data_IF_579353584283
#
_entry.id   IF_579353584283
#
_cell.length_a   1.000
_cell.length_b   1.000
_cell.length_c   1.000
_cell.angle_alpha   90.00
_cell.angle_beta   90.00
_cell.angle_gamma   90.00
#
_symmetry.space_group_name_H-M   'P 1'
#
loop_
_entity.id
_entity.type
_entity.pdbx_description
1 polymer ?
#
# COMPACT_ATOMS: atom_id res chain seq x y z
N UNK A 1 -36.76 -24.67 6.44
CA UNK A 1 -36.22 -25.32 5.30
C UNK A 1 -34.68 -25.11 4.87
N UNK A 2 -35.06 -23.18 4.77
CA UNK A 2 -33.76 -22.67 4.59
C UNK A 2 -32.26 -22.52 5.54
N UNK A 3 -33.24 -22.43 6.65
CA UNK A 3 -32.02 -22.26 7.86
C UNK A 3 -31.40 -23.91 8.25
N UNK A 4 -31.91 -24.77 7.54
CA UNK A 4 -31.55 -26.74 7.98
C UNK A 4 -30.40 -26.36 6.60
N UNK A 5 -30.07 -25.46 5.61
CA UNK A 5 -29.36 -25.26 4.52
C UNK A 5 -28.37 -25.01 5.34
N UNK A 6 -27.98 -24.13 5.68
CA UNK A 6 -26.74 -23.03 6.29
C UNK A 6 -26.23 -23.98 7.35
N UNK A 7 -26.47 -24.68 8.65
CA UNK A 7 -26.18 -26.01 9.44
C UNK A 7 -25.55 -27.29 8.43
N UNK A 8 -25.64 -26.79 6.75
CA UNK A 8 -24.88 -28.11 6.03
C UNK A 8 -23.40 -27.53 5.90
N UNK A 9 -23.33 -26.23 6.43
CA UNK A 9 -21.87 -25.54 6.05
C UNK A 9 -20.70 -26.08 6.87
N UNK A 10 -21.47 -26.51 8.18
CA UNK A 10 -20.18 -27.03 9.47
C UNK A 10 -19.85 -28.70 9.43
N UNK A 11 -20.36 -29.00 8.14
CA UNK A 11 -20.73 -30.51 7.39
C UNK A 11 -18.58 -31.29 7.51
N UNK A 12 -18.79 -32.34 7.52
CA UNK A 12 -17.15 -32.60 7.64
C UNK A 12 -17.42 -33.46 5.86
N UNK A 13 -18.47 -33.64 5.13
CA UNK A 13 -18.21 -34.21 3.76
C UNK A 13 -18.13 -32.94 3.09
N UNK A 14 -17.12 -33.19 2.21
CA UNK A 14 -16.97 -31.99 1.41
C UNK A 14 -18.00 -31.74 -0.06
N UNK A 15 -18.32 -32.51 -0.07
CA UNK A 15 -19.67 -32.59 -1.48
C UNK A 15 -20.90 -31.99 -0.79
N UNK A 16 -21.28 -31.84 0.51
CA UNK A 16 -22.25 -31.42 1.29
C UNK A 16 -22.09 -29.94 1.26
N UNK A 17 -20.31 -29.68 1.47
CA UNK A 17 -20.05 -28.42 1.84
C UNK A 17 -20.83 -27.27 0.57
N UNK A 18 -19.78 -27.90 -0.40
CA UNK A 18 -19.82 -27.83 -2.11
C UNK A 18 -20.98 -27.46 -2.66
N UNK A 19 -21.80 -28.61 -2.33
CA UNK A 19 -23.67 -28.27 -2.70
C UNK A 19 -24.33 -27.36 -2.52
N UNK A 20 -23.89 -26.69 -0.87
CA UNK A 20 -24.46 -25.52 0.06
C UNK A 20 -24.02 -24.11 -0.80
N UNK A 21 -22.48 -24.54 -0.69
CA UNK A 21 -22.30 -23.14 -1.46
C UNK A 21 -22.91 -22.79 -2.75
N UNK A 22 -22.71 -23.79 -3.31
CA UNK A 22 -23.13 -23.72 -5.09
C UNK A 22 -24.31 -23.23 -5.14
N UNK A 23 -25.48 -23.80 -3.97
CA UNK A 23 -26.80 -23.23 -3.86
C UNK A 23 -27.08 -21.62 -3.70
N UNK A 24 -25.95 -21.44 -2.79
CA UNK A 24 -26.20 -20.25 -1.52
C UNK A 24 -25.59 -19.25 -2.97
N UNK A 25 -24.30 -19.23 -3.49
CA UNK A 25 -23.87 -18.35 -4.90
C UNK A 25 -24.68 -17.74 -5.49
N UNK A 26 -26.46 -18.49 -5.67
CA UNK A 26 -27.53 -18.57 -6.60
C UNK A 26 -28.42 -17.18 -5.69
N UNK A 27 -28.01 -16.55 -4.21
CA UNK A 27 -28.81 -16.09 -3.47
C UNK A 27 -28.24 -14.15 -4.03
N UNK A 28 -29.41 -13.41 -3.71
CA UNK A 28 -29.09 -11.83 -3.84
C UNK A 28 -29.15 -11.53 -3.13
N UNK A 29 -28.43 -10.74 -2.53
CA UNK A 29 -28.67 -9.48 -1.46
C UNK A 29 -30.00 -9.06 -1.02
N UNK A 30 -30.08 -8.92 -0.31
CA UNK A 30 -31.51 -8.41 0.62
C UNK A 30 -32.59 -9.93 0.91
N UNK A 31 -31.87 -11.30 0.20
CA UNK A 31 -32.16 -12.17 0.51
C UNK A 31 -32.30 -12.57 1.96
N UNK A 32 -33.13 -13.33 2.82
CA UNK A 32 -33.01 -13.54 4.48
C UNK A 32 -32.06 -14.35 4.83
N UNK A 33 -31.54 -15.24 3.70
CA UNK A 33 -30.41 -16.33 3.97
C UNK A 33 -28.87 -15.40 4.15
N UNK A 34 -29.18 -13.89 3.75
CA UNK A 34 -27.62 -13.04 3.64
C UNK A 34 -27.47 -12.51 5.26
N UNK A 35 -28.53 -12.91 5.98
CA UNK A 35 -28.69 -12.12 7.41
C UNK A 35 -28.68 -13.81 7.98
N UNK A 36 -28.47 -14.51 7.77
CA UNK A 36 -27.85 -15.59 8.32
C UNK A 36 -27.18 -16.37 8.20
N UNK A 37 -26.32 -16.42 6.84
CA UNK A 37 -24.74 -15.90 6.79
C UNK A 37 -24.36 -15.04 7.26
N UNK A 38 -24.48 -13.45 7.34
CA UNK A 38 -24.02 -12.99 8.74
C UNK A 38 -23.96 -13.51 9.94
N UNK A 39 -25.13 -13.62 10.28
CA UNK A 39 -24.76 -14.30 11.88
C UNK A 39 -24.11 -15.31 12.19
N UNK A 40 -23.93 -16.28 10.96
CA UNK A 40 -22.46 -17.24 11.23
C UNK A 40 -21.40 -16.72 11.52
N UNK A 41 -20.84 -15.58 10.34
CA UNK A 41 -19.63 -14.99 10.81
C UNK A 41 -19.28 -14.23 11.97
N UNK A 42 -20.32 -13.44 12.53
CA UNK A 42 -20.33 -13.24 13.66
C UNK A 42 -20.27 -13.28 15.58
N UNK A 43 -20.47 -14.67 14.51
CA UNK A 43 -20.04 -16.01 16.53
C UNK A 43 -18.72 -16.57 15.69
N UNK A 44 -17.76 -16.19 14.88
CA UNK A 44 -16.76 -16.95 14.00
C UNK A 44 -15.69 -17.57 15.01
N UNK A 45 -15.22 -16.56 15.48
CA UNK A 45 -14.12 -17.16 16.73
C UNK A 45 -14.80 -18.09 17.99
N UNK A 46 -15.96 -18.39 18.37
CA UNK A 46 -16.57 -19.46 18.82
C UNK A 46 -17.07 -20.90 18.14
N UNK A 47 -16.87 -20.75 16.84
CA UNK A 47 -16.96 -21.71 15.54
C UNK A 47 -15.83 -22.58 15.34
N UNK A 48 -15.99 -23.96 15.79
CA UNK A 48 -14.79 -24.65 15.61
C UNK A 48 -14.99 -25.48 14.47
N UNK A 49 -15.83 -25.03 13.31
CA UNK A 49 -15.87 -25.65 12.38
C UNK A 49 -15.58 -24.68 11.27
N UNK A 50 -15.47 -25.07 9.93
CA UNK A 50 -15.13 -24.43 8.89
C UNK A 50 -16.38 -23.35 8.62
N UNK A 51 -17.73 -23.51 8.82
CA UNK A 51 -19.11 -23.05 8.50
C UNK A 51 -18.89 -21.00 8.56
N UNK A 52 -18.04 -20.82 8.99
CA UNK A 52 -17.79 -19.17 8.86
C UNK A 52 -16.84 -18.82 7.38
N UNK A 53 -16.06 -20.17 7.25
CA UNK A 53 -15.11 -19.91 6.42
C UNK A 53 -16.16 -20.04 5.00
N UNK A 54 -17.07 -21.14 4.90
CA UNK A 54 -17.79 -21.14 4.23
C UNK A 54 -19.09 -19.74 3.74
N UNK A 55 -19.48 -19.42 4.86
CA UNK A 55 -20.49 -18.07 4.90
C UNK A 55 -19.38 -17.20 4.42
N UNK A 56 -18.24 -17.07 4.44
CA UNK A 56 -17.55 -15.85 3.64
C UNK A 56 -17.27 -15.85 2.29
N UNK A 57 -16.88 -16.90 1.78
CA UNK A 57 -17.11 -17.44 0.35
C UNK A 57 -18.80 -17.51 -0.61
N UNK A 58 -19.62 -17.97 0.57
CA UNK A 58 -20.56 -17.40 0.21
C UNK A 58 -21.59 -16.10 -0.02
N UNK A 59 -20.74 -15.14 1.00
CA UNK A 59 -21.36 -13.78 0.96
C UNK A 59 -20.52 -12.95 -0.12
N UNK A 60 -19.51 -13.26 -0.33
CA UNK A 60 -18.58 -12.73 -1.46
C UNK A 60 -19.69 -12.75 -2.58
N UNK A 61 -19.61 -13.99 -2.81
CA UNK A 61 -21.03 -14.25 -3.98
C UNK A 61 -22.15 -13.72 -4.20
N UNK A 62 -22.69 -13.47 -2.68
CA UNK A 62 -23.80 -12.84 -2.78
C UNK A 62 -23.53 -11.10 -3.11
N UNK A 63 -22.34 -10.97 -2.73
CA UNK A 63 -21.94 -9.31 -3.15
C UNK A 63 -22.47 -8.43 -1.95
N UNK A 64 -22.66 -9.04 -0.43
CA UNK A 64 -23.63 -8.35 0.35
C UNK A 64 -22.48 -7.52 0.93
N UNK A 65 -22.77 -6.11 0.81
CA UNK A 65 -22.68 -4.99 1.58
C UNK A 65 -23.05 -4.55 3.18
N UNK A 66 -23.63 -5.39 3.37
CA UNK A 66 -24.23 -5.44 4.72
C UNK A 66 -23.17 -6.13 5.43
N UNK A 67 -22.33 -7.24 5.15
CA UNK A 67 -21.62 -8.35 5.78
C UNK A 67 -20.32 -7.53 5.74
N UNK A 68 -19.83 -6.65 5.41
CA UNK A 68 -18.36 -5.71 5.59
C UNK A 68 -17.93 -5.70 6.88
N UNK A 69 -18.51 -5.01 7.58
CA UNK A 69 -18.51 -5.08 9.36
C UNK A 69 -18.02 -6.40 9.31
N UNK A 70 -18.61 -7.36 9.30
CA UNK A 70 -17.98 -8.62 10.23
C UNK A 70 -16.84 -9.70 9.36
N UNK A 71 -16.61 -9.15 7.99
CA UNK A 71 -15.86 -9.95 7.22
C UNK A 71 -14.58 -8.73 7.47
N UNK A 72 -14.50 -7.58 8.26
CA UNK A 72 -13.41 -6.92 8.44
C UNK A 72 -13.07 -7.27 10.17
N UNK A 73 -13.76 -7.69 10.60
CA UNK A 73 -13.76 -8.31 12.03
C UNK A 73 -13.06 -9.31 12.18
N UNK A 74 -13.15 -10.07 11.20
CA UNK A 74 -12.50 -11.64 10.59
C UNK A 74 -10.90 -11.37 10.29
N UNK A 75 -10.26 -10.19 10.02
CA UNK A 75 -9.52 -9.58 9.70
C UNK A 75 -8.39 -10.08 10.19
N UNK A 76 -8.90 -9.74 11.54
CA UNK A 76 -8.27 -9.13 12.99
C UNK A 76 -8.13 -11.07 13.51
N UNK A 77 -7.62 -12.22 12.97
CA UNK A 77 -7.30 -13.39 13.34
C UNK A 77 -6.17 -13.63 12.94
N UNK A 78 -5.58 -15.00 13.41
CA UNK A 78 -4.06 -15.26 13.37
C UNK A 78 -3.67 -15.91 12.48
N UNK A 79 -5.05 -16.74 12.00
CA UNK A 79 -5.29 -17.78 10.57
C UNK A 79 -5.70 -16.89 9.76
N UNK A 80 -4.04 -17.24 8.65
CA UNK A 80 -4.38 -17.01 7.31
C UNK A 80 -5.14 -17.39 6.10
N UNK A 81 -5.77 -18.42 6.62
CA UNK A 81 -7.06 -19.26 5.78
C UNK A 81 -8.32 -18.27 6.03
N UNK A 82 -8.42 -17.96 7.18
CA UNK A 82 -9.53 -16.72 8.30
C UNK A 82 -9.69 -15.42 7.01
N UNK A 83 -8.28 -14.61 6.96
CA UNK A 83 -7.92 -13.71 6.34
C UNK A 83 -8.07 -13.88 4.72
N UNK A 84 -7.52 -14.51 4.10
CA UNK A 84 -7.96 -14.89 2.75
C UNK A 84 -9.17 -14.88 2.44
N UNK A 85 -9.84 -16.03 3.28
CA UNK A 85 -11.36 -15.94 3.03
C UNK A 85 -12.53 -14.44 2.78
N UNK A 86 -11.62 -13.86 4.54
CA UNK A 86 -12.62 -12.99 4.30
C UNK A 86 -12.37 -11.63 2.97
N UNK A 87 -10.41 -11.22 3.01
CA UNK A 87 -10.07 -10.27 2.14
C UNK A 87 -10.98 -11.06 0.50
N UNK A 88 -11.15 -11.97 0.37
CA UNK A 88 -12.05 -12.80 -1.25
C UNK A 88 -13.09 -12.31 -0.94
N UNK A 89 -13.60 -12.74 0.01
CA UNK A 89 -15.35 -11.87 -0.14
C UNK A 89 -15.15 -10.17 0.08
N UNK A 90 -14.48 -9.44 0.83
CA UNK A 90 -14.74 -8.08 0.32
C UNK A 90 -13.79 -7.92 -1.18
N UNK A 91 -13.07 -8.65 -2.10
CA UNK A 91 -12.51 -8.17 -3.04
C UNK A 91 -14.00 -8.41 -4.30
N UNK A 92 -14.92 -9.36 -3.76
CA UNK A 92 -16.04 -9.81 -4.81
C UNK A 92 -16.82 -8.57 -4.08
N UNK A 93 -17.32 -8.54 -3.36
CA UNK A 93 -18.01 -7.19 -2.75
C UNK A 93 -17.43 -5.94 -3.14
N UNK A 94 -16.66 -5.72 -3.53
CA UNK A 94 -16.17 -4.17 -4.17
C UNK A 94 -15.93 -4.24 -5.26
N UNK A 95 -15.50 -5.50 -5.82
CA UNK A 95 -15.29 -5.76 -7.97
C UNK A 95 -17.05 -5.31 -8.28
N UNK A 96 -17.78 -5.75 -7.46
CA UNK A 96 -19.56 -5.89 -7.36
C UNK A 96 -20.16 -4.23 -7.54
N UNK A 97 -19.99 -3.66 -6.31
CA UNK A 97 -20.47 -2.34 -5.75
C UNK A 97 -19.58 -1.35 -6.51
N UNK A 98 -17.84 -1.82 -6.43
CA UNK A 98 -17.59 -0.18 -6.53
C UNK A 98 -16.61 0.90 -5.48
N UNK A 99 -16.63 2.16 -5.57
CA UNK A 99 -16.29 3.08 -5.06
C UNK A 99 -16.97 3.10 -3.43
N UNK A 100 -18.61 2.91 -4.05
CA UNK A 100 -19.61 3.18 -2.53
C UNK A 100 -19.20 2.31 -1.20
N UNK A 101 -18.62 1.23 -1.24
CA UNK A 101 -17.80 0.36 -0.53
C UNK A 101 -16.69 0.85 0.38
N UNK A 102 -15.88 1.74 -0.09
CA UNK A 102 -13.93 2.14 0.50
C UNK A 102 -14.42 2.03 1.45
N UNK A 103 -15.42 3.12 1.69
CA UNK A 103 -15.65 3.69 3.12
C UNK A 103 -14.99 2.69 4.14
N UNK A 104 -15.72 2.27 4.74
CA UNK A 104 -15.69 1.03 5.75
C UNK A 104 -13.96 0.53 5.80
N UNK A 105 -13.59 -0.10 4.66
CA UNK A 105 -12.71 -0.86 4.69
C UNK A 105 -11.30 0.31 4.78
N UNK A 106 -11.58 1.93 3.98
CA UNK A 106 -10.20 2.61 4.36
C UNK A 106 -10.29 3.04 5.57
N UNK A 107 -11.15 3.12 6.33
CA UNK A 107 -11.66 3.55 7.69
C UNK A 107 -10.89 2.19 8.92
N UNK A 108 -11.09 1.30 8.40
CA UNK A 108 -10.70 0.03 8.70
C UNK A 108 -8.96 -0.38 8.85
N UNK A 109 -7.99 0.62 7.85
CA UNK A 109 -6.79 0.35 7.79
C UNK A 109 -6.33 1.56 8.23
N UNK A 110 -7.14 2.99 7.87
CA UNK A 110 -6.12 3.72 8.81
C UNK A 110 -6.04 3.72 10.47
N UNK A 111 -7.41 3.28 11.04
CA UNK A 111 -7.53 3.01 12.51
C UNK A 111 -6.11 2.20 12.56
N UNK A 112 -5.27 1.31 11.98
CA UNK A 112 -4.48 0.79 12.29
C UNK A 112 -2.65 0.31 12.25
N UNK A 113 -2.97 2.28 11.23
CA UNK A 113 -1.84 2.46 10.97
C UNK A 113 -0.75 2.36 11.82
N UNK A 114 -0.99 2.81 13.56
CA UNK A 114 0.37 2.78 14.24
C UNK A 114 0.41 1.45 15.06
N UNK A 115 -0.42 0.50 15.11
CA UNK A 115 -0.82 -0.71 15.54
C UNK A 115 -1.68 -1.52 15.02
N UNK A 116 -1.12 -3.06 14.60
CA UNK A 116 -1.75 -3.85 13.48
C UNK A 116 -0.94 -5.41 14.08
N UNK A 117 -1.38 -5.60 15.14
CA UNK A 117 -1.17 -7.00 15.98
C UNK A 117 -1.34 -8.23 14.80
N UNK A 118 -2.12 -8.24 14.03
CA UNK A 118 -2.52 -9.57 13.44
C UNK A 118 -1.97 -9.26 11.66
N UNK A 119 -1.58 -7.98 11.33
CA UNK A 119 -0.96 -7.85 9.90
C UNK A 119 -2.37 -7.62 8.79
N UNK A 120 -3.74 -7.24 9.98
CA UNK A 120 -5.21 -7.04 9.08
C UNK A 120 -5.38 -6.40 8.36
N UNK A 121 -4.26 -5.31 7.79
CA UNK A 121 -4.16 -3.85 6.99
C UNK A 121 -3.57 -5.03 5.45
N UNK A 122 -2.88 -5.94 5.62
CA UNK A 122 -2.56 -5.99 4.31
C UNK A 122 -3.30 -7.09 3.65
N UNK A 123 -4.20 -7.66 4.23
CA UNK A 123 -5.23 -8.80 3.22
C UNK A 123 -6.44 -7.20 3.40
N UNK A 124 -6.31 -5.75 4.17
CA UNK A 124 -7.66 -4.76 3.69
C UNK A 124 -7.16 -4.20 2.37
N UNK A 125 -5.95 -4.04 2.05
CA UNK A 125 -5.62 -3.45 0.67
C UNK A 125 -5.55 -3.71 -0.64
N UNK A 126 -5.78 -5.23 -0.69
CA UNK A 126 -6.22 -6.05 -1.59
C UNK A 126 -7.69 -5.64 -2.42
N UNK A 127 -8.88 -5.69 -1.73
CA UNK A 127 -10.19 -5.08 -2.29
C UNK A 127 -9.70 -3.42 -2.88
N UNK A 128 -9.63 -2.95 -2.24
CA UNK A 128 -8.95 -1.52 -3.04
C UNK A 128 -8.32 -1.44 -4.39
N UNK A 129 -7.22 -2.19 -4.01
CA UNK A 129 -6.29 -2.91 -5.53
C UNK A 129 -6.98 -3.03 -6.84
N UNK A 130 -8.17 -4.02 -6.46
CA UNK A 130 -9.23 -4.47 -7.33
C UNK A 130 -10.37 -3.85 -8.27
N UNK A 131 -9.72 -2.02 -7.81
CA UNK A 131 -10.83 -1.33 -7.97
C UNK A 131 -9.65 -0.64 -9.37
N UNK A 132 -9.18 -1.13 -10.68
CA UNK A 132 -7.74 -0.45 -11.01
C UNK A 132 -8.13 0.57 -11.82
N UNK A 133 -9.40 1.02 -11.97
CA UNK A 133 -10.17 2.42 -13.08
C UNK A 133 -10.56 3.59 -11.63
N UNK A 134 -10.57 2.88 -10.65
CA UNK A 134 -11.03 4.00 -9.63
C UNK A 134 -10.01 4.99 -8.89
N UNK A 135 -9.71 6.32 -9.92
CA UNK A 135 -9.27 7.51 -8.90
C UNK A 135 -9.12 7.90 -7.00
N UNK A 136 -10.84 7.29 -6.45
CA UNK A 136 -10.60 7.23 -5.51
C UNK A 136 -9.44 5.86 -4.98
N UNK A 137 -9.41 5.08 -5.15
CA UNK A 137 -8.66 3.42 -4.76
C UNK A 137 -7.30 3.73 -4.91
N UNK A 138 -7.00 4.38 -6.32
CA UNK A 138 -5.30 4.98 -6.31
C UNK A 138 -5.21 5.65 -5.47
N UNK A 139 -5.83 6.77 -5.35
CA UNK A 139 -5.42 7.98 -4.45
C UNK A 139 -5.24 7.83 -3.09
N UNK A 140 -6.35 6.55 -1.94
CA UNK A 140 -5.31 6.24 -1.22
C UNK A 140 -4.70 5.27 -1.01
N UNK A 141 -4.49 4.43 -2.06
CA UNK A 141 -3.31 3.69 -1.92
C UNK A 141 -2.26 4.36 -2.00
N UNK A 142 -2.00 5.56 -2.91
CA UNK A 142 -0.71 6.41 -2.86
C UNK A 142 -0.14 6.53 -1.33
N UNK A 143 -1.58 7.12 -1.14
CA UNK A 143 -1.50 7.79 0.50
C UNK A 143 -0.66 6.93 1.19
N UNK A 144 -1.38 5.87 1.28
CA UNK A 144 -1.16 4.76 2.21
C UNK A 144 0.58 4.24 1.83
N UNK A 145 0.98 4.19 0.51
CA UNK A 145 2.52 4.08 0.25
C UNK A 145 3.34 5.10 0.81
N UNK A 146 2.91 6.47 1.00
CA UNK A 146 3.82 7.04 1.97
C UNK A 146 3.73 6.99 3.22
N UNK A 147 2.58 6.38 4.26
CA UNK A 147 2.59 6.16 5.68
C UNK A 147 2.84 4.78 5.73
N UNK A 148 2.61 3.99 5.34
CA UNK A 148 2.63 2.35 5.64
C UNK A 148 3.98 2.06 5.41
N UNK A 149 5.16 2.20 6.42
CA UNK A 149 6.25 1.52 6.51
C UNK A 149 6.50 0.20 6.08
N UNK A 150 5.63 -0.39 7.63
CA UNK A 150 5.54 -1.98 7.63
C UNK A 150 4.98 -2.79 6.14
N UNK A 151 3.74 -2.04 4.98
CA UNK A 151 3.37 -3.27 3.76
C UNK A 151 3.73 -2.44 2.50
N UNK A 152 4.32 -1.23 2.36
CA UNK A 152 5.16 -0.41 1.40
C UNK A 152 5.20 -0.72 0.28
N UNK A 153 5.71 -2.24 -0.13
CA UNK A 153 6.16 -3.45 -1.06
C UNK A 153 4.57 -4.07 -1.03
N UNK A 154 4.32 -4.50 -0.62
CA UNK A 154 2.85 -5.06 -1.22
C UNK A 154 1.98 -3.92 -1.54
N UNK A 155 1.75 -2.65 -1.35
CA UNK A 155 1.05 -1.54 -1.84
C UNK A 155 1.61 -0.99 -2.97
N UNK A 156 2.95 -1.08 -2.93
CA UNK A 156 3.85 -1.14 -4.48
C UNK A 156 3.26 -2.33 -5.60
N UNK A 157 2.72 -3.34 -5.17
CA UNK A 157 2.41 -4.70 -6.21
C UNK A 157 1.13 -3.97 -7.01
N UNK A 158 0.47 -3.68 -5.46
CA UNK A 158 -1.12 -2.69 -5.69
C UNK A 158 -0.97 -2.22 -6.64
N UNK A 159 -0.44 -0.85 -6.79
CA UNK A 159 0.07 0.28 -7.28
C UNK A 159 0.19 -0.04 -8.57
N UNK A 160 1.39 -1.04 -9.09
CA UNK A 160 1.49 -1.25 -10.52
C UNK A 160 0.65 -1.85 -11.31
N UNK A 161 -1.00 -2.23 -10.85
CA UNK A 161 -1.78 -3.02 -11.16
C UNK A 161 -2.78 -2.09 -11.88
N UNK A 162 -2.75 -0.23 -11.21
CA UNK A 162 -3.10 0.74 -12.19
C UNK A 162 -2.78 1.13 -13.47
N UNK A 163 -0.89 0.94 -13.67
CA UNK A 163 -0.61 1.15 -15.21
C UNK A 163 -0.52 2.78 -15.43
N UNK A 164 -0.67 3.32 -14.13
CA UNK A 164 0.03 4.67 -13.67
C UNK A 164 1.35 5.21 -13.99
N UNK A 165 1.81 5.09 -15.03
CA UNK A 165 3.24 5.36 -15.08
C UNK A 165 4.33 6.46 -13.83
N UNK A 166 3.18 7.73 -14.04
CA UNK A 166 3.59 8.73 -13.04
C UNK A 166 3.79 7.56 -11.58
N UNK A 167 3.68 7.19 -10.87
CA UNK A 167 4.27 6.07 -9.58
C UNK A 167 5.35 5.65 -9.83
N UNK A 168 5.93 5.46 -11.25
CA UNK A 168 7.25 4.92 -11.20
C UNK A 168 8.52 6.16 -10.38
N UNK A 169 7.46 7.79 -10.11
CA UNK A 169 8.29 8.80 -9.37
C UNK A 169 8.49 8.65 -8.15
N UNK A 170 7.39 8.00 -7.57
CA UNK A 170 7.29 7.71 -6.13
C UNK A 170 7.99 6.19 -5.70
N UNK A 171 7.98 5.38 -6.83
CA UNK A 171 8.62 4.11 -6.47
C UNK A 171 10.55 4.35 -6.60
N UNK A 172 10.42 5.65 -7.59
CA UNK A 172 12.16 5.98 -7.63
C UNK A 172 12.33 6.26 -6.39
N UNK A 173 12.02 7.26 -5.52
CA UNK A 173 11.77 7.87 -4.10
C UNK A 173 11.82 7.08 -2.99
N UNK A 174 11.24 6.01 -2.71
CA UNK A 174 11.07 5.11 -1.87
C UNK A 174 12.23 3.81 -1.96
N UNK A 175 12.54 3.82 -3.46
CA UNK A 175 13.89 2.95 -3.18
C UNK A 175 15.09 3.49 -3.15
N UNK A 176 15.25 4.71 -3.54
CA UNK A 176 16.33 5.75 -2.96
C UNK A 176 16.08 5.75 -1.75
N UNK A 177 15.10 6.44 -0.90
CA UNK A 177 15.07 6.09 0.46
C UNK A 177 16.04 4.45 1.04
N UNK A 178 15.05 4.02 0.44
CA UNK A 178 15.75 1.99 1.04
C UNK A 178 16.49 1.65 0.47
N UNK A 179 17.48 2.43 -0.34
CA UNK A 179 18.65 2.00 -0.45
C UNK A 179 20.03 2.58 0.01
N UNK A 180 19.51 3.92 0.87
CA UNK A 180 20.28 4.47 1.52
C UNK A 180 19.70 4.21 3.40
N UNK A 181 18.86 3.76 3.56
CA UNK A 181 18.63 3.06 4.78
C UNK A 181 19.22 1.68 4.79
N UNK A 182 19.61 1.21 3.81
CA UNK A 182 20.33 -0.09 3.83
C UNK A 182 19.50 -1.48 4.12
N UNK A 183 18.29 -0.77 3.71
CA UNK A 183 16.75 -2.24 3.45
C UNK A 183 16.79 -2.79 2.67
N UNK A 184 17.72 -3.65 1.78
CA UNK A 184 17.95 -4.85 0.52
C UNK A 184 16.59 -5.11 0.27
N UNK A 185 15.63 -6.04 0.88
CA UNK A 185 14.31 -5.93 0.89
C UNK A 185 13.62 -5.71 0.18
N UNK A 186 13.28 -3.92 0.93
CA UNK A 186 12.92 -3.48 0.39
C UNK A 186 12.97 -2.51 -0.54
N UNK A 187 14.08 -2.69 -1.08
CA UNK A 187 15.10 -1.75 -2.31
C UNK A 187 14.80 -3.61 -3.34
N UNK A 188 14.41 -4.71 -3.12
CA UNK A 188 14.09 -5.61 -3.93
C UNK A 188 13.09 -6.08 -4.67
N UNK A 189 11.92 -5.56 -3.42
CA UNK A 189 10.34 -5.95 -4.24
C UNK A 189 10.03 -4.23 -4.77
N UNK A 190 10.19 -3.24 -4.00
CA UNK A 190 10.00 -2.38 -4.88
C UNK A 190 10.41 -1.77 -6.28
N UNK A 191 11.78 -2.13 -6.55
CA UNK A 191 12.07 -2.57 -7.90
C UNK A 191 11.58 -3.56 -8.50
N UNK A 192 10.75 -4.39 -8.25
CA UNK A 192 10.32 -5.58 -8.74
C UNK A 192 9.07 -5.11 -9.30
N UNK A 193 7.99 -4.58 -8.24
CA UNK A 193 6.68 -3.52 -8.74
C UNK A 193 7.18 -2.50 -9.36
N UNK A 194 8.26 -1.60 -9.62
CA UNK A 194 8.87 -0.88 -10.60
C UNK A 194 8.55 -1.51 -11.58
N UNK A 195 9.64 -2.14 -11.88
CA UNK A 195 9.61 -3.24 -13.39
C UNK A 195 8.42 -3.93 -13.67
N UNK A 196 7.64 -4.21 -13.01
CA UNK A 196 6.02 -4.63 -13.75
C UNK A 196 5.19 -3.11 -13.80
N UNK A 197 5.49 -2.05 -12.98
CA UNK A 197 4.72 -1.01 -13.56
C UNK A 197 5.02 -0.52 -15.12
N UNK A 198 6.45 -0.63 -15.16
CA UNK A 198 6.88 -0.04 -16.44
C UNK A 198 6.77 -0.96 -17.50
N UNK A 199 6.32 -2.29 -17.49
CA UNK A 199 6.04 -3.09 -18.24
C UNK A 199 6.64 -4.34 -18.51
N UNK A 200 7.63 -4.95 -17.72
CA UNK A 200 8.30 -6.23 -17.42
C UNK A 200 7.06 -6.86 -16.89
N UNK A 201 7.54 -8.35 -18.05
CA UNK A 201 6.76 -9.59 -17.80
C UNK A 201 7.45 -10.40 -16.98
N UNK A 202 7.13 -10.86 -16.22
CA UNK A 202 8.04 -11.94 -15.40
C UNK A 202 7.12 -13.35 -15.81
N UNK A 203 8.08 -14.34 -15.63
CA UNK A 203 7.15 -15.87 -16.29
C UNK A 203 7.47 -16.37 -14.84
N UNK A 204 6.16 -15.51 -13.61
CA UNK A 204 5.88 -16.26 -12.83
C UNK A 204 4.80 -17.05 -13.10
N UNK A 205 4.34 -18.07 -12.38
CA UNK A 205 2.44 -18.25 -12.48
C UNK A 205 2.25 -17.12 -11.68
N UNK A 206 1.17 -16.22 -12.31
CA UNK A 206 1.07 -15.21 -12.14
C UNK A 206 -0.58 -15.27 -10.92
N UNK A 207 -0.66 -14.34 -9.78
CA UNK A 207 -1.63 -15.03 -9.22
C UNK A 207 -3.20 -14.56 -9.59
N UNK A 208 -2.79 -14.23 -10.89
CA UNK A 208 -3.87 -13.93 -11.52
C UNK A 208 -5.03 -15.71 -12.29
N UNK A 209 -3.89 -16.51 -12.46
CA UNK A 209 -4.02 -17.86 -12.51
C UNK A 209 -5.09 -18.28 -11.10
N UNK A 210 -4.97 -18.03 -10.05
CA UNK A 210 -5.40 -18.87 -9.15
C UNK A 210 -7.13 -17.54 -9.07
N UNK A 211 -6.77 -16.50 -8.99
CA UNK A 211 -7.94 -15.51 -9.35
C UNK A 211 -9.08 -16.21 -9.99
N UNK A 212 -8.65 -16.48 -11.32
CA UNK A 212 -9.56 -16.95 -12.37
C UNK A 212 -9.68 -18.78 -11.72
N UNK A 213 -9.50 -19.38 -11.00
CA UNK A 213 -10.18 -20.69 -11.13
C UNK A 213 -11.20 -20.76 -9.81
N UNK A 214 -12.53 -21.99 -10.65
CA UNK A 214 -12.89 -22.11 -9.90
C UNK A 214 -13.10 -21.60 -7.63
N UNK A 215 -14.05 -21.17 -7.28
CA UNK A 215 -14.00 -20.93 -6.05
C UNK A 215 -13.05 -22.38 -5.08
N UNK A 216 -13.71 -23.76 -5.71
CA UNK A 216 -13.71 -25.20 -5.55
C UNK A 216 -11.95 -25.30 -5.25
N UNK A 217 -11.38 -24.93 -6.50
CA UNK A 217 -10.31 -25.24 -6.89
C UNK A 217 -9.03 -24.17 -5.82
N UNK A 218 -9.27 -22.71 -5.54
CA UNK A 218 -9.11 -22.18 -4.25
C UNK A 218 -8.79 -22.56 -3.00
N UNK A 219 -10.28 -23.16 -2.57
CA UNK A 219 -10.36 -23.70 -1.66
C UNK A 219 -10.11 -25.26 -1.65
N UNK A 220 -9.05 -26.11 -2.23
CA UNK A 220 -9.19 -27.16 -2.51
C UNK A 220 -8.62 -28.20 -1.24
N UNK A 221 -7.67 -27.06 -0.49
CA UNK A 221 -6.81 -27.36 0.53
C UNK A 221 -7.91 -27.39 1.63
N UNK A 222 -8.58 -26.41 2.29
CA UNK A 222 -9.42 -26.79 3.40
C UNK A 222 -10.64 -27.31 3.24
N UNK A 223 -11.13 -27.72 1.96
CA UNK A 223 -12.30 -28.47 1.37
C UNK A 223 -11.52 -30.06 1.46
N UNK A 224 -10.64 -30.35 1.64
CA UNK A 224 -10.18 -31.34 1.72
C UNK A 224 -9.59 -32.12 3.19
N UNK A 225 -9.58 -30.71 3.96
CA UNK A 225 -9.43 -31.22 5.30
C UNK A 225 -10.45 -31.17 6.24
N UNK A 226 -11.95 -31.31 5.42
CA UNK A 226 -12.93 -31.85 6.12
C UNK A 226 -13.19 -33.24 6.37
N UNK A 227 -13.73 -33.47 7.86
CA UNK A 227 -13.48 -34.84 8.33
C UNK A 227 -12.63 -35.44 8.59
N UNK A 228 -10.80 -34.53 8.25
CA UNK A 228 -9.69 -35.49 9.46
C UNK A 228 -9.53 -34.91 10.65
N UNK A 229 -9.06 -35.40 11.29
CA UNK A 229 -8.49 -35.36 12.78
C UNK A 229 -7.21 -34.10 12.25
N UNK A 230 -7.06 -33.58 13.56
CA UNK A 230 -6.08 -32.75 13.58
C UNK A 230 -4.55 -33.21 13.43
N UNK A 231 -4.61 -34.44 13.89
CA UNK A 231 -3.61 -35.40 13.74
C UNK A 231 -3.39 -36.28 11.96
N UNK A 232 -4.44 -35.90 11.57
CA UNK A 232 -4.53 -36.01 10.14
C UNK A 232 -4.10 -35.08 8.97
N UNK A 233 -4.60 -34.00 9.59
CA UNK A 233 -4.27 -32.66 9.38
C UNK A 233 -2.69 -32.40 9.16
N UNK A 234 -2.25 -32.27 10.83
CA UNK A 234 -0.89 -32.28 10.72
C UNK A 234 0.56 -33.14 9.94
N UNK A 235 -0.15 -34.25 10.05
CA UNK A 235 0.81 -35.34 8.80
C UNK A 235 0.53 -34.78 7.42
N UNK A 236 -0.76 -34.60 6.88
CA UNK A 236 -0.82 -33.78 5.29
C UNK A 236 0.15 -32.43 4.98
N UNK A 237 0.14 -31.93 5.92
CA UNK A 237 1.22 -30.42 5.55
C UNK A 237 2.81 -30.96 5.79
N UNK A 238 3.04 -31.69 6.53
CA UNK A 238 4.14 -31.95 6.74
C UNK A 238 4.72 -32.44 5.63
N UNK A 239 4.08 -33.63 4.88
CA UNK A 239 4.29 -34.48 3.68
C UNK A 239 4.28 -33.34 2.74
N UNK A 240 2.87 -32.47 2.34
CA UNK A 240 2.86 -31.65 1.51
C UNK A 240 4.13 -30.77 1.34
N UNK A 241 4.44 -30.27 2.52
CA UNK A 241 4.95 -29.37 2.56
C UNK A 241 6.82 -29.53 2.16
N UNK A 242 6.94 -30.83 3.01
CA UNK A 242 8.04 -31.64 2.26
C UNK A 242 8.81 -31.48 1.27
N UNK A 243 7.30 -32.58 0.39
CA UNK A 243 7.56 -32.88 -0.64
C UNK A 243 8.07 -31.40 -2.29
N UNK A 244 7.46 -30.63 -1.46
CA UNK A 244 7.26 -29.01 -2.38
C UNK A 244 8.61 -28.52 -2.06
N UNK A 245 8.99 -28.36 -0.94
CA UNK A 245 10.38 -27.96 -0.59
C UNK A 245 11.48 -28.77 -1.10
N UNK A 246 11.63 -30.15 -0.76
CA UNK A 246 12.59 -31.26 -1.81
C UNK A 246 12.31 -30.77 -3.18
N UNK A 247 11.24 -30.99 -4.08
CA UNK A 247 11.22 -30.14 -5.05
C UNK A 247 12.13 -29.26 -6.10
N UNK A 248 10.95 -27.48 -5.29
CA UNK A 248 12.11 -26.51 -5.19
C UNK A 248 13.77 -26.65 -4.80
N UNK A 249 14.22 -27.17 -3.69
CA UNK A 249 15.44 -26.96 -3.66
C UNK A 249 16.36 -28.08 -4.59
N UNK A 250 15.71 -28.96 -5.53
CA UNK A 250 16.41 -29.87 -6.29
C UNK A 250 16.06 -29.28 -8.06
N UNK A 251 15.49 -28.15 -8.12
CA UNK A 251 15.10 -27.43 -9.41
C UNK A 251 16.46 -26.67 -9.33
N UNK A 252 17.19 -26.81 -10.42
CA UNK A 252 19.02 -26.39 -10.05
C UNK A 252 17.99 -24.97 -11.25
N UNK A 253 17.20 -25.56 -12.30
CA UNK A 253 16.85 -24.98 -13.84
C UNK A 253 16.06 -23.15 -13.09
N UNK A 254 15.60 -23.24 -11.94
CA UNK A 254 14.50 -23.05 -11.61
C UNK A 254 15.25 -21.68 -10.43
N UNK A 255 15.68 -22.00 -9.82
CA UNK A 255 16.97 -21.34 -9.01
C UNK A 255 17.49 -20.69 -9.87
N UNK A 256 18.66 -21.14 -10.91
CA UNK A 256 19.06 -19.94 -11.76
C UNK A 256 18.02 -19.36 -12.43
N UNK A 257 16.93 -19.40 -12.68
CA UNK A 257 15.90 -18.30 -13.48
C UNK A 257 15.55 -17.57 -12.07
N UNK A 258 15.46 -17.58 -10.78
CA UNK A 258 15.07 -16.75 -10.21
C UNK A 258 16.32 -16.11 -9.30
N UNK A 259 17.59 -16.27 -10.19
CA UNK A 259 18.94 -15.78 -9.40
C UNK A 259 19.27 -14.59 -11.20
N UNK A 260 18.75 -14.84 -11.86
CA UNK A 260 18.65 -14.16 -13.09
C UNK A 260 17.84 -13.15 -13.45
N UNK A 261 16.83 -13.63 -12.93
CA UNK A 261 15.47 -12.03 -12.65
C UNK A 261 15.85 -11.21 -11.61
N UNK A 262 16.45 -12.26 -10.45
CA UNK A 262 16.40 -10.90 -9.45
C UNK A 262 17.83 -9.99 -9.76
N UNK A 263 18.87 -10.83 -10.49
CA UNK A 263 19.99 -9.60 -11.13
C UNK A 263 19.29 -8.81 -12.26
N UNK A 264 18.66 -8.84 -12.89
CA UNK A 264 17.94 -8.78 -14.08
C UNK A 264 17.59 -7.07 -13.09
N UNK A 265 16.10 -7.60 -12.20
CA UNK A 265 15.52 -6.54 -11.43
C UNK A 265 16.25 -5.40 -10.51
N UNK A 266 17.77 -5.76 -9.66
CA UNK A 266 18.96 -5.06 -9.67
C UNK A 266 19.69 -4.07 -10.18
N UNK A 267 19.46 -4.78 -11.51
CA UNK A 267 20.41 -3.46 -12.15
C UNK A 267 19.22 -2.95 -13.50
N UNK A 268 17.85 -2.84 -13.49
CA UNK A 268 16.95 -2.49 -13.94
C UNK A 268 17.13 -0.64 -13.86
N UNK A 269 17.10 0.30 -15.10
CA UNK A 269 16.90 1.07 -15.47
C UNK A 269 15.76 1.92 -14.69
N UNK A 270 16.38 2.73 -13.55
CA UNK A 270 15.06 3.71 -13.28
C UNK A 270 15.15 5.40 -13.65
N UNK A 271 14.09 5.63 -13.94
CA UNK A 271 13.91 7.10 -14.17
C UNK A 271 14.22 8.15 -13.19
N UNK A 272 14.64 9.33 -13.62
CA UNK A 272 15.41 10.44 -12.66
C UNK A 272 13.61 10.92 -12.43
N UNK A 273 13.94 11.15 -10.60
CA UNK A 273 13.17 11.97 -10.31
C UNK A 273 12.76 12.92 -10.83
N UNK A 274 11.45 13.53 -11.18
CA UNK A 274 10.43 14.70 -11.72
C UNK A 274 9.68 14.59 -10.69
N UNK A 275 10.03 16.13 -10.03
CA UNK A 275 9.07 16.57 -9.04
C UNK A 275 7.87 17.52 -9.47
N UNK A 276 7.82 17.57 -10.51
CA UNK A 276 6.23 18.06 -11.25
C UNK A 276 5.41 17.13 -11.46
N UNK A 277 5.99 15.73 -12.42
CA UNK A 277 5.07 14.34 -12.21
C UNK A 277 4.65 13.60 -10.62
N UNK A 278 5.71 13.98 -9.46
CA UNK A 278 5.44 13.47 -8.18
C UNK A 278 4.06 14.31 -7.73
N UNK A 279 4.27 15.50 -7.85
CA UNK A 279 3.18 16.92 -7.16
C UNK A 279 1.58 16.21 -7.58
N UNK A 280 1.69 15.93 -9.21
CA UNK A 280 0.02 15.26 -9.73
C UNK A 280 -0.28 14.33 -9.19
N UNK A 281 0.46 13.28 -8.63
CA UNK A 281 -0.06 12.47 -7.81
C UNK A 281 -0.03 12.27 -6.15
N UNK A 282 1.26 12.67 -5.61
CA UNK A 282 0.58 12.57 -4.35
C UNK A 282 -0.15 13.28 -3.60
N UNK A 283 -0.60 12.92 -2.42
CA UNK A 283 -1.68 13.30 -1.21
C UNK A 283 -0.83 14.44 -0.58
N UNK A 284 -1.22 15.46 -0.28
CA UNK A 284 -0.58 16.83 0.60
C UNK A 284 -0.72 16.84 2.03
N UNK A 285 0.49 16.87 2.54
CA UNK A 285 1.04 16.96 3.50
C UNK A 285 0.70 17.63 4.59
N UNK A 286 0.17 18.02 6.03
CA UNK A 286 0.30 18.79 6.53
C UNK A 286 1.09 20.01 6.80
N UNK A 287 1.96 20.24 5.97
CA UNK A 287 3.10 21.65 5.86
C UNK A 287 2.87 22.10 4.47
N UNK A 288 2.13 21.12 3.74
CA UNK A 288 1.36 21.87 2.44
C UNK A 288 0.12 22.79 3.01
N UNK A 289 -0.89 21.79 3.69
CA UNK A 289 -2.09 22.68 3.92
C UNK A 289 -2.23 23.78 4.48
N UNK A 290 -1.39 23.60 5.92
CA UNK A 290 -1.03 24.81 6.39
C UNK A 290 -0.23 25.83 5.87
N UNK A 291 0.66 25.74 4.95
CA UNK A 291 1.50 27.15 3.66
C UNK A 291 -0.35 27.37 2.92
N UNK A 292 -1.17 26.53 2.63
CA UNK A 292 -2.26 26.98 1.52
C UNK A 292 -3.03 27.55 2.30
N UNK A 293 -3.54 27.43 3.62
CA UNK A 293 -4.19 28.30 4.10
C UNK A 293 -3.32 29.59 4.75
N UNK A 294 -2.54 29.95 4.64
CA UNK A 294 -1.61 31.31 4.93
C UNK A 294 -1.33 32.04 3.29
N UNK A 295 -0.65 31.01 2.10
CA UNK A 295 -1.42 31.84 0.97
C UNK A 295 -2.80 32.36 1.11
N UNK A 296 -3.83 31.37 0.85
CA UNK A 296 -5.07 32.11 1.07
C UNK A 296 -5.15 33.29 1.97
N UNK A 297 -4.98 33.19 3.05
CA UNK A 297 -5.05 34.09 4.33
C UNK A 297 -4.26 35.77 3.65
N UNK A 298 -3.38 35.21 3.06
CA UNK A 298 -2.54 36.90 2.49
C UNK A 298 -2.72 37.40 1.34
N UNK A 299 -4.00 36.58 0.68
CA UNK A 299 -4.91 36.69 -0.77
C UNK A 299 -3.32 36.84 -1.92
N UNK A 300 -3.14 35.54 -1.33
CA UNK A 300 -1.46 35.55 -2.32
C UNK A 300 -2.03 34.57 -3.60
N UNK A 301 -2.86 33.56 -3.62
CA UNK A 301 -3.77 32.37 -3.86
C UNK A 301 -3.95 33.04 -5.73
N UNK A 302 -4.06 33.79 -6.29
CA UNK A 302 -4.19 34.28 -8.01
C UNK A 302 -2.55 33.97 -8.73
N UNK A 303 -1.70 33.85 -7.78
CA UNK A 303 -0.32 33.70 -7.94
C UNK A 303 0.34 32.52 -7.93
N UNK A 304 0.05 32.30 -6.50
CA UNK A 304 1.11 31.25 -6.06
C UNK A 304 0.06 30.09 -5.69
N UNK A 305 0.17 28.61 -5.48
CA UNK A 305 0.28 27.47 -5.18
C UNK A 305 1.09 26.94 -4.58
N UNK A 306 0.77 25.84 -3.71
CA UNK A 306 2.05 25.04 -2.52
C UNK A 306 2.91 24.73 -3.80
N UNK A 307 2.29 23.85 -4.95
CA UNK A 307 2.95 22.92 -6.35
C UNK A 307 3.84 24.10 -6.44
N UNK A 308 3.39 25.35 -7.18
CA UNK A 308 4.13 26.16 -7.47
C UNK A 308 5.39 27.00 -7.02
N UNK A 309 5.16 26.86 -5.63
CA UNK A 309 6.61 26.89 -4.32
C UNK A 309 7.07 26.26 -4.39
N UNK A 310 6.61 24.48 -4.71
CA UNK A 310 8.12 23.55 -4.41
C UNK A 310 8.83 23.20 -5.67
N UNK A 311 8.06 23.92 -7.00
CA UNK A 311 8.66 23.85 -7.94
C UNK A 311 9.87 25.13 -8.09
N UNK A 312 9.65 26.08 -7.52
CA UNK A 312 10.59 27.07 -7.37
C UNK A 312 11.12 26.74 -6.10
N UNK A 313 11.32 25.98 -5.16
CA UNK A 313 12.10 25.51 -3.98
C UNK A 313 12.95 24.50 -4.45
N UNK A 314 12.82 23.70 -5.71
CA UNK A 314 13.66 23.16 -6.53
C UNK A 314 14.53 23.38 -7.55
N UNK A 315 13.93 24.66 -8.05
CA UNK A 315 14.98 25.29 -8.72
C UNK A 315 15.98 26.25 -8.25
N UNK A 316 15.57 26.30 -6.73
CA UNK A 316 16.33 27.58 -5.58
C UNK A 316 17.65 26.61 -4.45
N UNK A 317 18.08 27.55 -4.57
CA UNK A 317 19.56 26.90 -3.31
C UNK A 317 19.29 27.43 -2.08
N UNK A 318 18.36 28.21 -1.99
CA UNK A 318 18.09 28.85 -0.62
C UNK A 318 16.38 29.49 -0.14
N UNK A 319 16.57 28.88 0.94
CA UNK A 319 14.89 29.38 1.23
C UNK A 319 14.94 31.53 1.18
N UNK A 320 15.36 31.70 1.32
CA UNK A 320 15.05 32.93 1.06
C UNK A 320 14.93 33.60 0.03
N UNK A 321 15.67 33.11 -1.07
CA UNK A 321 15.28 32.94 -2.98
C UNK A 321 14.13 33.01 -2.70
N UNK A 322 13.19 31.72 -2.19
CA UNK A 322 11.73 31.08 -2.61
C UNK A 322 10.79 32.57 -1.85
N UNK A 323 11.03 32.76 -0.74
CA UNK A 323 10.37 33.88 0.23
C UNK A 323 10.29 34.76 -0.55
N UNK A 324 11.73 35.57 -0.80
CA UNK A 324 11.32 36.77 -1.96
C UNK A 324 10.95 37.18 -2.77
N UNK A 325 10.77 35.74 -3.86
CA UNK A 325 10.46 35.18 -4.84
C UNK A 325 8.75 35.55 -4.71
N UNK A 326 8.17 35.26 -3.28
CA UNK A 326 6.82 34.86 -3.16
C UNK A 326 6.47 36.36 -2.64
N UNK A 327 7.06 36.94 -1.67
CA UNK A 327 6.87 39.06 -1.69
C UNK A 327 6.75 39.16 -2.18
N UNK A 328 7.34 39.52 -3.43
CA UNK A 328 7.60 40.26 -3.99
C UNK A 328 6.91 40.77 -5.38
N UNK A 329 5.58 39.63 -5.19
CA UNK A 329 4.44 39.59 -5.99
C UNK A 329 3.09 40.16 -5.15
N UNK A 330 3.33 40.20 -3.76
CA UNK A 330 2.24 40.29 -3.11
C UNK A 330 1.93 42.70 -3.08
N UNK A 331 0.92 42.81 -2.84
CA UNK A 331 0.77 44.34 -2.83
C UNK A 331 0.96 44.76 -1.46
N UNK A 332 0.89 43.27 -0.57
CA UNK A 332 0.43 43.27 1.00
C UNK A 332 2.37 43.37 1.27
N UNK A 333 2.70 44.10 2.42
CA UNK A 333 3.77 43.98 2.64
C UNK A 333 2.72 43.82 4.44
N UNK A 334 3.26 42.57 4.77
CA UNK A 334 2.79 41.58 6.12
C UNK A 334 3.70 42.33 7.12
N UNK A 335 2.75 42.32 8.42
CA UNK A 335 3.57 42.34 9.85
C UNK A 335 4.65 41.79 10.38
N UNK A 336 5.64 42.11 10.88
CA UNK A 336 6.73 41.49 11.15
C UNK A 336 6.73 40.43 11.58
N UNK A 337 5.62 39.94 12.11
CA UNK A 337 5.09 38.42 13.17
C UNK A 337 4.42 38.01 11.82
N UNK A 338 3.64 38.11 11.02
CA UNK A 338 2.92 37.58 9.59
C UNK A 338 3.96 36.79 9.00
N UNK A 339 5.18 37.86 8.66
CA UNK A 339 6.49 37.57 8.17
C UNK A 339 7.12 36.65 8.39
N UNK A 340 7.25 36.20 9.45
CA UNK A 340 8.12 35.25 10.35
C UNK A 340 7.27 33.69 10.17
N UNK A 341 5.98 34.09 10.90
CA UNK A 341 5.18 32.62 10.66
C UNK A 341 5.14 32.33 8.98
N UNK A 342 5.04 33.27 8.25
CA UNK A 342 5.03 32.65 6.81
C UNK A 342 6.55 31.94 6.34
N UNK A 343 7.84 32.33 6.87
CA UNK A 343 9.21 32.02 6.78
C UNK A 343 9.33 31.07 7.64
N UNK A 344 8.36 30.91 8.97
CA UNK A 344 8.53 29.15 9.32
C UNK A 344 7.83 27.87 8.89
N UNK A 345 6.78 28.03 8.07
CA UNK A 345 6.39 27.40 7.55
C UNK A 345 6.49 27.28 5.66
N UNK A 346 7.56 28.27 5.22
CA UNK A 346 8.56 27.79 3.99
C UNK A 346 9.38 27.06 4.26
N UNK A 347 10.31 27.46 5.70
CA UNK A 347 11.17 26.44 5.95
C UNK A 347 10.66 25.12 6.14
N UNK A 348 9.68 24.84 7.04
CA UNK A 348 8.97 23.62 7.18
C UNK A 348 8.55 22.66 5.57
N UNK A 349 8.20 23.65 4.88
CA UNK A 349 7.98 22.92 3.03
C UNK A 349 9.31 22.78 2.44
N UNK A 350 10.37 23.78 2.48
CA UNK A 350 12.00 23.38 1.96
C UNK A 350 12.22 22.05 2.33
N UNK A 351 12.07 22.04 3.81
CA UNK A 351 12.70 20.46 4.30
C UNK A 351 12.00 18.89 4.02
N UNK A 352 10.46 19.02 4.02
CA UNK A 352 9.86 18.18 3.41
C UNK A 352 9.62 18.15 2.08
N UNK A 353 9.84 19.26 0.86
CA UNK A 353 10.02 19.00 -0.59
C UNK A 353 10.48 18.33 -1.00
N UNK A 354 10.51 16.89 -1.84
CA UNK A 354 11.30 16.12 -2.49
C UNK A 354 11.99 17.12 -3.49
N UNK A 355 13.44 16.80 -3.74
CA UNK A 355 14.58 16.97 -4.29
C UNK A 355 15.26 16.51 -5.60
N UNK A 356 14.89 17.15 -6.76
CA UNK A 356 15.62 16.47 -8.12
C UNK A 356 16.83 16.30 -8.02
N UNK A 357 17.69 16.85 -7.62
CA UNK A 357 19.09 16.81 -7.05
C UNK A 357 19.28 15.46 -6.18
N UNK A 358 18.65 15.19 -5.27
CA UNK A 358 18.32 14.26 -4.62
C UNK A 358 17.84 13.12 -4.38
N UNK A 359 17.41 12.59 -6.08
CA UNK A 359 16.66 11.32 -6.58
C UNK A 359 15.57 11.40 -5.97
N UNK A 360 14.75 11.97 -5.79
CA UNK A 360 13.38 12.43 -4.72
C UNK A 360 13.50 12.32 -3.05
N UNK A 361 14.59 12.13 -2.53
CA UNK A 361 14.87 12.61 -1.12
C UNK A 361 14.39 14.07 -0.74
N UNK A 362 14.21 14.56 0.30
CA UNK A 362 13.83 15.73 0.55
C UNK A 362 14.97 16.12 1.65
N UNK A 363 15.34 17.00 2.49
CA UNK A 363 16.56 17.51 3.12
C UNK A 363 16.13 16.91 4.27
N UNK A 364 14.78 16.91 5.10
CA UNK A 364 14.92 15.81 6.13
C UNK A 364 15.22 14.63 6.44
N UNK A 365 14.77 13.66 5.35
CA UNK A 365 14.87 11.99 5.42
C UNK A 365 16.56 12.31 4.93
N UNK A 366 17.31 12.87 4.18
CA UNK A 366 18.69 12.70 4.16
C UNK A 366 19.47 13.18 5.64
N UNK A 367 18.34 14.02 6.45
CA UNK A 367 19.37 14.46 7.62
C UNK A 367 19.37 12.99 8.37
N UNK A 368 18.26 12.68 8.14
CA UNK A 368 18.29 10.80 9.03
C UNK A 368 19.12 10.12 8.63
N UNK A 369 18.64 9.77 7.59
CA UNK A 369 19.61 8.68 6.99
C UNK A 369 21.01 8.92 6.94
N UNK A 370 21.32 9.93 6.91
CA UNK A 370 23.16 10.53 7.31
C UNK A 370 23.15 11.62 8.32
N UNK A 371 23.45 11.68 9.45
CA UNK A 371 23.13 12.33 10.63
C UNK A 371 24.90 12.92 10.55
N UNK A 372 25.47 12.31 10.29
CA UNK A 372 26.80 12.58 10.26
C UNK A 372 27.43 13.49 8.73
N UNK A 373 26.86 13.21 7.82
CA UNK A 373 27.26 14.16 6.38
C UNK A 373 28.33 13.46 5.35
N UNK A 374 28.43 12.02 5.53
CA UNK A 374 28.84 11.10 4.46
C UNK A 374 27.94 11.41 3.59
N UNK A 375 26.68 11.38 2.89
CA UNK A 375 25.92 11.48 1.50
C UNK A 375 26.95 12.79 0.91
N UNK A 376 27.52 12.67 -0.20
CA UNK A 376 27.74 13.54 -1.15
C UNK A 376 28.67 14.34 -0.57
N UNK A 377 30.04 13.54 -0.48
CA UNK A 377 31.68 14.33 -0.54
C UNK A 377 31.78 14.77 -2.08
N UNK A 378 30.87 14.39 -3.25
CA UNK A 378 30.66 14.93 -4.40
C UNK A 378 30.80 17.16 -4.00
N UNK A 379 32.24 17.14 -3.63
CA UNK A 379 33.11 18.75 -3.93
C UNK A 379 31.65 19.81 -3.25
N UNK A 380 30.62 19.50 -2.66
CA UNK A 380 30.20 20.73 -2.00
C UNK A 380 31.25 21.65 -1.76
N UNK A 381 30.85 22.86 -1.96
CA UNK A 381 31.66 24.25 -1.90
C UNK A 381 31.74 24.79 -0.75
N UNK A 382 33.15 24.89 0.22
CA UNK A 382 33.20 25.13 1.86
C UNK A 382 32.03 25.83 2.17
N UNK A 383 31.89 26.95 1.07
CA UNK A 383 30.93 28.44 1.15
C UNK A 383 29.48 27.92 0.83
N UNK A 384 28.87 26.91 0.66
CA UNK A 384 28.26 26.51 -0.50
C UNK A 384 26.73 26.33 1.09
N UNK A 385 25.47 25.86 0.66
CA UNK A 385 24.57 25.72 1.75
C UNK A 385 24.88 23.75 2.41
N UNK A 386 24.62 24.27 3.24
CA UNK A 386 24.97 22.41 3.57
C UNK A 386 23.43 21.56 3.23
N UNK A 387 23.63 20.29 2.75
CA UNK A 387 22.51 19.74 2.02
C UNK A 387 21.52 19.41 3.29
N UNK A 388 22.06 19.68 4.58
CA UNK A 388 20.81 19.47 5.89
C UNK A 388 19.75 19.93 6.02
N UNK A 389 19.66 21.33 4.73
CA UNK A 389 18.41 22.57 5.04
C UNK A 389 18.65 22.88 6.20
N UNK A 390 19.57 23.19 6.90
CA UNK A 390 19.83 24.28 7.97
C UNK A 390 19.87 25.49 7.71
N UNK A 391 19.70 26.54 6.63
CA UNK A 391 19.80 27.31 6.34
C UNK A 391 21.81 28.03 6.55
N UNK A 392 23.20 26.60 6.90
CA UNK A 392 23.96 27.52 7.09
C UNK A 392 24.55 26.45 6.07
N UNK A 393 25.93 27.69 5.52
CA UNK A 393 26.72 27.04 5.01
C UNK A 393 27.28 25.87 5.38
N UNK A 394 28.09 24.74 4.48
CA UNK A 394 28.70 23.70 4.88
C UNK A 394 29.56 23.45 5.56
N UNK A 395 30.75 24.60 5.92
CA UNK A 395 31.66 25.08 6.71
C UNK A 395 30.91 25.12 8.16
N UNK A 396 30.22 25.85 8.11
CA UNK A 396 29.69 25.65 9.79
C UNK A 396 28.58 25.11 9.73
N UNK A 397 28.18 24.01 9.20
CA UNK A 397 27.49 22.76 9.67
C UNK A 397 28.17 21.52 9.59
N UNK A 398 28.18 20.90 8.48
CA UNK A 398 28.94 19.64 8.27
C UNK A 398 30.32 19.41 7.94
N UNK A 399 30.60 20.83 7.23
CA UNK A 399 32.42 20.82 6.59
C UNK A 399 32.86 20.86 7.98
N UNK A 400 33.08 20.61 9.43
CA UNK A 400 34.13 20.43 9.99
C UNK A 400 35.19 19.56 9.63
#
# INVERSE_FOLDING_TARGET
MKQKEILKLSSDNKQTVMTVVNWLRKVKEGDPMEQELIGVLEDWRSDESYAPLWSMVALGFVGSRKAIPALLDVLDSDADYWCEAASEALVRIVQRHGEPVLEPIEVFIEKRLDHDPFDARLFAYEPIAQLKTSGRAKKFLIRMFEQDDQWQDSIAHDLANFGDKRILHLFRRAIEYAQHAGIRSLVSELREAYCVLDGVKFDRQDSKELWDQPWEERWSHNLDELGKTDDEIENFDKSSLGERLDKLESDDEFLEKIRKEQKFVANYPLVDFNLNTYLRIREPGQEEYELDKAIKFLDLSDIWSVEKIQLLINSSSHPEEVLNAVLANSSFTPSMNSGFQLFDLMIKLWNVTPREEFQGLNPEEIRHLDPHGIFNKSKLGRNELCYCGSGRKYKKCHGK
#
